data_IF_611170721064
#
_entry.id   IF_611170721064
#
_cell.length_a   1.000
_cell.length_b   1.000
_cell.length_c   1.000
_cell.angle_alpha   90.00
_cell.angle_beta   90.00
_cell.angle_gamma   90.00
#
_symmetry.space_group_name_H-M   'P 1'
#
loop_
_entity.id
_entity.type
_entity.pdbx_description
1 polymer ?
#
# COMPACT_ATOMS: atom_id res chain seq x y z
N UNK A 1 -8.01 -18.96 41.57
CA UNK A 1 -8.65 -18.67 40.65
C UNK A 1 -7.46 -18.28 39.50
N UNK A 2 -7.59 -19.31 38.81
CA UNK A 2 -6.57 -19.63 37.40
C UNK A 2 -7.21 -18.81 36.11
N UNK A 3 -6.88 -17.60 36.10
CA UNK A 3 -7.08 -17.11 34.91
C UNK A 3 -7.26 -17.78 33.53
N UNK A 4 -8.17 -17.93 32.72
CA UNK A 4 -7.84 -18.66 31.45
C UNK A 4 -7.26 -18.25 30.61
N UNK A 5 -6.35 -17.08 30.64
CA UNK A 5 -5.33 -16.87 29.97
C UNK A 5 -3.93 -17.48 30.14
N UNK A 6 -3.66 -18.05 31.37
CA UNK A 6 -2.39 -18.28 31.77
C UNK A 6 -1.60 -19.25 30.96
N UNK A 7 -2.84 -20.40 31.00
CA UNK A 7 -2.09 -21.15 30.07
C UNK A 7 -1.30 -21.36 28.62
N UNK A 8 -2.13 -20.41 27.65
CA UNK A 8 -1.65 -20.57 26.58
C UNK A 8 -0.23 -19.22 26.70
N UNK A 9 -0.41 -18.21 27.77
CA UNK A 9 0.60 -17.56 28.12
C UNK A 9 1.69 -18.37 28.18
N UNK A 10 1.80 -19.16 29.46
CA UNK A 10 2.54 -20.28 29.42
C UNK A 10 3.58 -20.91 28.45
N UNK A 11 2.34 -21.67 27.77
CA UNK A 11 2.98 -22.39 26.25
C UNK A 11 3.45 -21.54 25.64
N UNK A 12 3.37 -20.64 25.41
CA UNK A 12 4.10 -19.59 24.54
C UNK A 12 4.66 -19.12 24.80
N UNK A 13 5.29 -18.84 25.68
CA UNK A 13 6.71 -18.62 26.67
C UNK A 13 7.73 -19.68 26.94
N UNK A 14 7.08 -20.80 26.93
CA UNK A 14 8.30 -22.02 26.70
C UNK A 14 8.40 -22.06 25.19
N UNK A 15 7.26 -22.32 24.49
CA UNK A 15 7.94 -22.10 22.83
C UNK A 15 8.69 -21.24 22.34
N UNK A 16 8.51 -19.79 22.60
CA UNK A 16 9.23 -18.75 22.23
C UNK A 16 9.88 -18.10 23.33
N UNK A 17 11.09 -18.11 23.97
CA UNK A 17 11.64 -17.87 24.79
C UNK A 17 12.48 -16.58 24.24
N UNK A 18 12.35 -15.11 25.11
CA UNK A 18 12.68 -14.08 24.72
C UNK A 18 14.56 -14.12 24.53
N UNK A 19 15.15 -14.44 23.41
CA UNK A 19 16.69 -15.06 23.26
C UNK A 19 17.34 -13.84 23.41
N UNK A 20 16.95 -12.10 23.71
CA UNK A 20 17.77 -11.16 23.94
C UNK A 20 16.78 -9.95 23.75
N UNK A 21 16.79 -9.70 25.16
CA UNK A 21 15.95 -8.36 25.60
C UNK A 21 16.73 -7.39 25.41
N UNK A 22 18.04 -7.21 25.50
CA UNK A 22 18.69 -6.57 24.33
C UNK A 22 18.28 -5.87 23.44
N UNK A 23 18.29 -6.96 22.33
CA UNK A 23 18.14 -6.80 20.72
C UNK A 23 16.48 -6.29 20.58
N UNK A 24 15.48 -6.82 21.42
CA UNK A 24 14.54 -6.62 21.62
C UNK A 24 14.04 -5.11 21.76
N UNK A 25 14.72 -4.56 22.60
CA UNK A 25 14.69 -2.90 22.88
C UNK A 25 15.04 -2.24 21.67
N UNK A 26 16.18 -2.22 21.54
CA UNK A 26 16.86 -1.77 20.08
C UNK A 26 15.97 -1.80 19.00
N UNK A 27 15.79 -3.33 18.31
CA UNK A 27 14.68 -3.36 17.71
C UNK A 27 13.39 -2.35 17.88
N UNK A 28 13.02 -2.45 18.62
CA UNK A 28 11.65 -1.84 18.86
C UNK A 28 12.41 0.20 18.90
N UNK A 29 13.15 0.54 19.45
CA UNK A 29 13.37 1.56 19.48
C UNK A 29 13.80 2.23 17.90
N UNK A 30 14.36 1.67 17.33
CA UNK A 30 14.44 1.42 15.46
C UNK A 30 12.72 1.59 14.66
N UNK A 31 12.54 0.96 15.61
CA UNK A 31 11.15 0.42 14.68
C UNK A 31 9.56 2.17 14.98
N UNK A 32 10.35 2.67 16.32
CA UNK A 32 9.35 3.31 16.80
C UNK A 32 10.24 4.92 15.97
N UNK A 33 11.35 4.60 15.74
CA UNK A 33 12.72 6.27 14.91
C UNK A 33 11.86 6.46 13.44
N UNK A 34 11.51 4.73 12.77
CA UNK A 34 11.44 5.01 11.70
C UNK A 34 9.81 5.03 11.30
N UNK A 35 8.89 4.57 12.05
CA UNK A 35 7.70 5.24 12.39
C UNK A 35 7.25 6.79 12.68
N UNK A 36 8.32 7.11 13.47
CA UNK A 36 8.29 9.11 13.58
C UNK A 36 8.49 9.19 12.12
N UNK A 37 9.45 8.93 11.57
CA UNK A 37 10.15 9.40 10.46
C UNK A 37 9.32 9.34 8.91
N UNK A 38 8.22 8.10 9.05
CA UNK A 38 7.24 8.12 8.13
C UNK A 38 5.80 9.58 8.52
N UNK A 39 5.93 9.89 9.68
CA UNK A 39 4.64 10.89 10.01
C UNK A 39 5.66 12.43 9.39
N UNK A 40 6.80 12.07 9.63
CA UNK A 40 7.58 13.50 9.53
C UNK A 40 7.81 13.68 7.95
N UNK A 41 7.83 13.13 7.02
CA UNK A 41 7.73 12.96 5.93
C UNK A 41 6.64 13.74 5.55
N UNK A 42 5.38 13.43 5.94
CA UNK A 42 4.47 14.49 5.91
C UNK A 42 4.50 15.74 5.81
N UNK A 43 5.32 16.34 6.84
CA UNK A 43 5.86 17.50 6.33
C UNK A 43 6.49 18.09 5.48
N UNK A 44 6.02 19.53 4.50
CA UNK A 44 6.51 19.64 3.11
C UNK A 44 8.09 20.18 3.18
N UNK A 45 8.65 20.06 4.35
CA UNK A 45 10.24 20.15 4.65
C UNK A 45 10.88 19.42 4.33
N UNK A 46 10.62 17.76 4.28
CA UNK A 46 11.31 17.11 4.42
C UNK A 46 11.24 16.04 3.17
N UNK A 47 12.26 16.44 1.97
CA UNK A 47 12.82 15.82 0.93
C UNK A 47 12.94 14.45 0.55
N UNK A 48 12.38 13.51 1.71
CA UNK A 48 12.86 11.60 1.69
C UNK A 48 11.99 11.37 1.40
N UNK A 49 12.12 10.00 0.27
CA UNK A 49 11.09 9.52 -0.06
C UNK A 49 10.77 8.47 1.03
N UNK A 50 10.07 7.52 1.21
CA UNK A 50 9.24 6.03 2.16
C UNK A 50 10.52 5.46 1.68
N UNK A 51 11.51 5.36 0.65
CA UNK A 51 12.06 4.08 0.62
C UNK A 51 13.28 4.26 0.97
N UNK A 52 13.80 5.88 0.93
CA UNK A 52 14.93 6.05 2.13
C UNK A 52 14.54 6.27 3.76
N UNK A 53 13.92 6.28 3.61
CA UNK A 53 13.29 6.05 5.46
C UNK A 53 13.14 4.59 5.75
N UNK A 54 13.06 3.66 5.16
CA UNK A 54 12.91 2.49 5.06
C UNK A 54 14.37 1.38 5.11
N UNK A 55 14.80 2.36 4.25
CA UNK A 55 16.65 1.86 4.04
C UNK A 55 17.50 2.46 5.46
N UNK A 56 17.29 3.68 5.52
CA UNK A 56 17.58 4.18 6.81
C UNK A 56 17.38 3.00 8.27
N UNK A 57 16.37 2.82 8.57
CA UNK A 57 15.62 2.10 9.35
C UNK A 57 16.47 0.68 9.37
N UNK A 58 16.76 0.24 8.31
CA UNK A 58 17.09 -1.37 7.91
C UNK A 58 18.91 -1.41 8.23
N UNK A 59 19.62 -0.03 7.56
CA UNK A 59 21.03 0.33 7.83
C UNK A 59 20.90 0.63 9.84
N UNK A 60 20.38 1.22 10.47
CA UNK A 60 19.98 1.68 11.57
C UNK A 60 20.08 0.09 12.72
N UNK A 61 19.00 -0.59 12.37
CA UNK A 61 19.01 -1.86 12.63
C UNK A 61 19.78 -2.59 12.56
N UNK A 62 20.55 -3.05 11.14
CA UNK A 62 21.93 -3.70 11.01
C UNK A 62 22.73 -3.46 12.25
N UNK A 63 23.20 -1.98 12.03
CA UNK A 63 24.08 -1.23 13.05
C UNK A 63 24.09 -1.80 14.43
N UNK A 64 22.91 -1.67 15.14
CA UNK A 64 22.66 -1.96 16.10
C UNK A 64 22.67 -3.65 16.70
N UNK A 65 21.89 -4.46 15.67
CA UNK A 65 21.92 -5.50 15.98
C UNK A 65 23.47 -6.61 15.70
N UNK A 66 24.73 -5.58 15.80
CA UNK A 66 26.11 -6.19 16.02
C UNK A 66 26.44 -7.41 15.55
N UNK A 67 25.97 -8.28 14.46
CA UNK A 67 26.55 -9.65 14.75
C UNK A 67 26.04 -10.32 13.41
N UNK A 68 24.93 -9.45 12.47
CA UNK A 68 24.01 -9.92 11.61
C UNK A 68 24.76 -9.88 10.42
N UNK A 69 25.62 -10.43 9.39
CA UNK A 69 25.94 -10.04 8.07
C UNK A 69 25.00 -9.75 7.53
N UNK A 70 25.16 -8.76 6.88
CA UNK A 70 24.39 -7.88 5.67
C UNK A 70 23.65 -8.91 4.30
N UNK A 71 24.83 -10.14 4.04
CA UNK A 71 24.32 -11.28 3.22
C UNK A 71 23.63 -12.02 3.84
N UNK A 72 23.49 -12.41 4.70
CA UNK A 72 22.29 -13.25 5.42
C UNK A 72 20.91 -12.38 5.42
N UNK A 73 21.04 -11.01 5.43
CA UNK A 73 19.76 -10.48 5.29
C UNK A 73 19.18 -10.40 4.06
N UNK A 74 20.12 -10.12 3.26
CA UNK A 74 20.17 -9.67 1.51
C UNK A 74 19.59 -11.37 0.97
N UNK A 75 19.96 -12.22 1.72
CA UNK A 75 19.24 -14.05 1.40
C UNK A 75 17.57 -13.68 1.72
N UNK A 76 17.59 -13.26 2.66
CA UNK A 76 15.66 -13.37 3.09
C UNK A 76 14.98 -12.16 2.44
N UNK A 77 15.85 -11.55 1.94
CA UNK A 77 14.55 -10.31 0.81
C UNK A 77 14.61 -11.48 -0.66
N UNK A 78 12.65 -10.87 -0.25
CA UNK A 78 11.79 -12.02 -1.35
C UNK A 78 11.88 -11.08 -2.28
N UNK A 79 13.32 -11.51 -2.87
CA UNK A 79 13.35 -10.79 -4.48
C UNK A 79 12.30 -10.92 -5.94
N UNK A 80 11.50 -11.88 -5.83
CA UNK A 80 10.36 -12.57 -6.41
C UNK A 80 9.26 -11.65 -6.25
N UNK A 81 9.36 -11.11 -4.95
CA UNK A 81 8.03 -10.49 -5.17
C UNK A 81 8.38 -9.20 -4.93
N UNK A 82 9.64 -8.31 -5.14
CA UNK A 82 9.72 -7.15 -5.59
C UNK A 82 9.70 -7.05 -6.96
N UNK A 83 10.27 -7.80 -7.61
CA UNK A 83 10.81 -8.32 -9.23
C UNK A 83 9.20 -7.78 -9.70
N UNK A 84 8.11 -8.83 -9.22
CA UNK A 84 7.02 -8.82 -9.23
C UNK A 84 6.14 -8.08 -8.95
N UNK A 85 6.06 -6.65 -8.36
CA UNK A 85 5.39 -5.06 -8.00
C UNK A 85 6.49 -4.42 -8.80
N UNK A 86 7.35 -4.96 -9.28
CA UNK A 86 8.00 -3.62 -10.08
C UNK A 86 7.44 -3.95 -11.48
N UNK A 87 7.35 -5.01 -12.09
CA UNK A 87 6.83 -5.30 -13.17
C UNK A 87 5.58 -5.09 -13.25
N UNK A 88 4.42 -5.31 -12.51
CA UNK A 88 3.45 -4.57 -12.37
C UNK A 88 3.29 -3.23 -12.55
N UNK A 89 3.82 -2.56 -11.87
CA UNK A 89 4.03 -1.02 -11.81
C UNK A 89 4.32 -0.34 -13.05
N UNK A 90 5.00 -1.41 -13.47
CA UNK A 90 5.41 -1.15 -15.14
C UNK A 90 4.52 -1.03 -16.50
N UNK A 91 4.21 -2.41 -15.81
CA UNK A 91 2.50 -2.58 -16.99
C UNK A 91 1.55 -1.97 -16.80
N UNK A 92 0.59 -1.57 -15.40
CA UNK A 92 0.27 0.01 -15.34
C UNK A 92 0.47 0.90 -16.14
N UNK A 93 1.85 1.13 -16.08
CA UNK A 93 2.08 2.64 -16.33
C UNK A 93 1.99 2.67 -18.12
N UNK A 94 2.09 1.35 -18.38
CA UNK A 94 2.33 1.24 -19.80
C UNK A 94 0.62 1.50 -20.22
N UNK A 95 0.01 0.66 -19.38
CA UNK A 95 -1.69 0.61 -19.64
C UNK A 95 -2.36 2.16 -19.69
N UNK A 96 -1.96 2.66 -18.94
CA UNK A 96 -1.97 4.36 -18.66
C UNK A 96 -1.75 5.11 -19.97
N UNK A 97 -0.68 4.97 -20.48
CA UNK A 97 -0.18 5.59 -22.20
C UNK A 97 -0.68 4.93 -23.05
N UNK A 98 -1.52 3.37 -23.09
CA UNK A 98 -2.33 2.94 -24.25
C UNK A 98 -3.51 3.76 -23.98
N UNK A 99 -3.73 4.66 -23.24
CA UNK A 99 -5.17 5.29 -23.09
C UNK A 99 -6.09 4.07 -22.45
N UNK A 100 -5.67 3.21 -22.19
CA UNK A 100 -6.99 2.10 -21.66
C UNK A 100 -7.70 3.02 -20.37
N UNK A 101 -7.29 3.25 -19.72
CA UNK A 101 -7.83 4.32 -18.62
C UNK A 101 -8.65 5.42 -19.25
N UNK A 102 -8.57 6.15 -19.98
CA UNK A 102 -9.09 6.67 -20.88
C UNK A 102 -10.46 6.29 -21.66
N UNK A 103 -10.29 5.17 -22.24
CA UNK A 103 -11.13 4.38 -22.87
C UNK A 103 -12.26 3.54 -21.91
N UNK A 104 -11.98 3.33 -20.84
CA UNK A 104 -12.77 2.64 -20.06
C UNK A 104 -13.44 4.00 -19.31
N UNK A 105 -12.85 5.06 -18.49
CA UNK A 105 -13.51 6.54 -19.00
C UNK A 105 -14.83 7.07 -19.53
N UNK A 106 -14.42 7.12 -20.92
CA UNK A 106 -15.22 7.08 -21.88
C UNK A 106 -16.43 6.42 -21.83
N UNK A 107 -15.93 4.46 -21.56
CA UNK A 107 -17.38 3.76 -21.86
C UNK A 107 -18.34 3.95 -20.67
N UNK A 108 -17.88 4.20 -19.46
CA UNK A 108 -17.96 4.72 -17.95
C UNK A 108 -19.20 5.61 -18.10
N UNK A 109 -18.53 6.69 -18.93
CA UNK A 109 -19.53 7.74 -19.20
C UNK A 109 -20.58 7.67 -20.43
N UNK A 110 -19.98 6.79 -21.41
CA UNK A 110 -21.43 6.53 -22.42
C UNK A 110 -22.18 5.70 -21.48
N UNK A 111 -22.10 4.79 -20.56
CA UNK A 111 -23.44 3.67 -20.05
C UNK A 111 -24.16 5.00 -18.95
N UNK A 112 -23.45 6.03 -18.39
CA UNK A 112 -24.17 6.62 -17.14
C UNK A 112 -24.56 7.58 -18.11
N UNK A 113 -24.86 8.28 -18.97
CA UNK A 113 -25.36 9.11 -20.07
C UNK A 113 -26.56 8.76 -20.66
N UNK A 114 -26.79 7.22 -20.94
CA UNK A 114 -27.72 6.72 -21.07
C UNK A 114 -28.86 6.37 -19.95
N UNK A 115 -28.44 6.84 -18.61
CA UNK A 115 -29.42 6.79 -17.85
C UNK A 115 -30.16 8.16 -17.20
N UNK A 116 -31.48 7.95 -16.61
CA UNK A 116 -32.03 9.42 -16.60
C UNK A 116 -30.95 10.26 -15.67
N UNK A 117 -30.60 11.11 -15.58
CA UNK A 117 -30.21 11.86 -14.81
C UNK A 117 -30.54 12.64 -13.42
N UNK A 118 -31.23 12.00 -13.01
CA UNK A 118 -31.83 11.50 -11.38
C UNK A 118 -31.13 10.27 -10.58
N UNK A 119 -30.73 9.78 -11.58
CA UNK A 119 -29.97 8.36 -11.57
C UNK A 119 -28.50 8.32 -11.60
N UNK A 120 -27.75 9.15 -12.31
CA UNK A 120 -26.33 9.12 -12.97
C UNK A 120 -25.41 9.15 -11.77
N UNK A 121 -25.58 10.02 -11.02
CA UNK A 121 -24.88 9.80 -9.76
C UNK A 121 -24.90 8.92 -8.92
N UNK A 122 -25.26 8.23 -8.34
CA UNK A 122 -25.75 6.78 -7.81
C UNK A 122 -25.05 5.66 -8.71
N UNK A 123 -25.30 5.72 -9.89
CA UNK A 123 -25.06 4.66 -10.92
C UNK A 123 -23.33 4.66 -11.27
N UNK A 124 -23.16 6.11 -11.25
CA UNK A 124 -21.25 6.16 -11.63
C UNK A 124 -20.58 5.66 -9.96
N UNK A 125 -20.94 6.18 -9.12
CA UNK A 125 -20.19 5.72 -7.92
C UNK A 125 -20.54 4.04 -7.69
N UNK A 126 -21.63 3.35 -7.90
CA UNK A 126 -21.87 1.99 -8.37
C UNK A 126 -21.03 1.46 -9.17
N UNK A 127 -20.96 1.53 -10.35
CA UNK A 127 -20.26 1.26 -11.30
C UNK A 127 -18.63 1.12 -10.84
N UNK A 128 -17.99 2.49 -10.57
CA UNK A 128 -16.52 2.54 -10.07
C UNK A 128 -16.13 1.83 -8.89
N UNK A 129 -17.43 1.37 -8.02
CA UNK A 129 -17.25 0.46 -7.10
C UNK A 129 -16.87 -1.01 -7.36
N UNK A 130 -18.15 -1.46 -8.46
CA UNK A 130 -17.67 -2.58 -8.80
C UNK A 130 -16.69 -3.02 -9.91
N UNK A 131 -16.40 -2.09 -10.72
CA UNK A 131 -15.16 -1.90 -11.38
C UNK A 131 -13.86 -2.18 -10.62
N UNK A 132 -13.53 -1.39 -9.20
CA UNK A 132 -12.85 -0.85 -8.28
C UNK A 132 -12.67 -2.67 -7.71
N UNK A 133 -13.49 -3.38 -7.28
CA UNK A 133 -13.42 -4.57 -6.22
C UNK A 133 -13.18 -5.73 -7.29
N UNK A 134 -13.60 -5.66 -8.81
CA UNK A 134 -13.14 -6.77 -9.65
C UNK A 134 -11.56 -6.55 -9.85
N UNK A 135 -11.41 -5.06 -10.64
CA UNK A 135 -9.79 -4.92 -10.29
C UNK A 135 -9.13 -5.36 -9.22
N UNK A 136 -9.16 -5.00 -8.20
CA UNK A 136 -8.87 -5.25 -6.56
C UNK A 136 -8.24 -6.81 -6.26
N UNK A 137 -9.11 -7.33 -7.07
CA UNK A 137 -8.57 -9.13 -6.91
C UNK A 137 -7.50 -9.22 -7.69
N UNK A 138 -6.94 -8.56 -9.04
CA UNK A 138 -5.76 -8.39 -9.77
C UNK A 138 -4.51 -7.60 -9.65
N UNK A 139 -5.18 -6.68 -8.98
CA UNK A 139 -4.11 -5.50 -8.68
C UNK A 139 -3.72 -5.32 -7.01
N UNK A 140 -2.96 -4.68 -7.10
CA UNK A 140 -2.72 -4.51 -5.56
C UNK A 140 -3.07 -2.60 -4.97
N UNK A 141 -3.42 -2.30 -3.90
CA UNK A 141 -3.80 -1.17 -3.53
C UNK A 141 -3.16 0.30 -3.96
N UNK A 142 -2.21 0.11 -4.00
CA UNK A 142 -1.50 1.19 -4.99
C UNK A 142 -1.44 1.38 -6.05
N UNK A 143 -1.25 0.55 -6.78
CA UNK A 143 -1.91 0.67 -8.71
C UNK A 143 -3.38 0.72 -8.47
N UNK A 144 -4.11 0.28 -8.05
CA UNK A 144 -5.67 0.22 -7.96
C UNK A 144 -5.89 1.75 -7.52
N UNK A 145 -5.36 2.41 -6.32
CA UNK A 145 -5.59 3.77 -6.47
C UNK A 145 -5.06 4.76 -6.93
N UNK A 146 -3.90 4.66 -7.68
CA UNK A 146 -3.62 5.58 -8.16
C UNK A 146 -4.29 5.40 -10.01
N UNK A 147 -4.93 4.29 -10.01
CA UNK A 147 -5.78 4.63 -11.13
C UNK A 147 -7.49 5.15 -10.94
N UNK A 148 -7.79 4.90 -9.64
CA UNK A 148 -9.35 5.48 -10.17
C UNK A 148 -8.98 6.55 -9.51
N UNK A 149 -8.20 7.03 -8.67
CA UNK A 149 -7.76 8.92 -8.68
C UNK A 149 -7.61 9.52 -10.41
N UNK A 150 -6.85 9.15 -10.88
CA UNK A 150 -6.98 9.39 -12.74
C UNK A 150 -8.27 9.53 -12.87
N UNK A 151 -9.49 8.06 -13.27
CA UNK A 151 -10.92 7.71 -13.69
C UNK A 151 -11.51 8.81 -13.18
N UNK A 152 -11.45 9.18 -12.01
CA UNK A 152 -12.70 9.59 -10.96
C UNK A 152 -12.59 11.33 -11.04
N UNK A 153 -11.01 11.78 -11.24
CA UNK A 153 -10.72 12.95 -11.97
C UNK A 153 -10.96 13.56 -13.38
N UNK A 154 -10.37 12.35 -14.01
CA UNK A 154 -11.87 12.38 -15.66
C UNK A 154 -13.10 12.74 -15.64
N UNK A 155 -14.43 12.10 -14.42
CA UNK A 155 -14.99 11.97 -14.63
C UNK A 155 -15.70 13.39 -13.84
N UNK A 156 -15.26 13.79 -13.10
CA UNK A 156 -15.13 15.04 -12.73
C UNK A 156 -15.37 15.90 -13.34
N UNK A 157 -13.89 16.01 -13.95
CA UNK A 157 -13.85 17.35 -15.05
C UNK A 157 -14.91 17.37 -16.09
N UNK A 158 -15.26 16.34 -16.29
CA UNK A 158 -16.32 16.39 -17.44
C UNK A 158 -17.82 17.22 -17.58
N UNK A 159 -17.94 18.07 -17.60
CA UNK A 159 -19.42 19.00 -17.65
C UNK A 159 -20.40 18.50 -18.55
N UNK A 160 -20.15 17.61 -19.54
CA UNK A 160 -20.93 17.09 -20.10
C UNK A 160 -22.15 15.91 -18.54
N UNK A 161 -21.81 15.35 -17.99
CA UNK A 161 -22.15 14.20 -17.06
C UNK A 161 -22.91 14.83 -15.96
N UNK A 162 -22.88 16.78 -16.00
CA UNK A 162 -23.80 17.57 -14.84
C UNK A 162 -24.11 16.86 -13.47
N UNK A 163 -22.44 16.68 -13.09
CA UNK A 163 -22.61 15.69 -11.40
C UNK A 163 -22.09 16.43 -11.07
N UNK A 164 -23.15 16.87 -9.62
CA UNK A 164 -22.96 18.38 -8.68
C UNK A 164 -21.35 18.57 -8.12
#
# INVERSE_FOLDING_TARGET
MDHPYKTPLEELQKKYPIRDIPLLVKSLLCFLFVTSMFFLHSLPEVNLSLGWIAMLGAILLLLLASGKKLEDVLLRIEWSTLIFFAALFVLIGALQKLGLIEWIGVQTESFIMGVHEEHRLPVAISLILWVSALVSSFLDNIPLSSMMVHIITSLAHNKELNLP
#
